data_IF_094765981222
#
_entry.id   IF_094765981222
#
_cell.length_a   1.000
_cell.length_b   1.000
_cell.length_c   1.000
_cell.angle_alpha   90.00
_cell.angle_beta   90.00
_cell.angle_gamma   90.00
#
_symmetry.space_group_name_H-M   'P 1'
#
loop_
_entity.id
_entity.type
_entity.pdbx_description
1 polymer ?
#
# COMPACT_ATOMS: atom_id res chain seq x y z
N UNK A 1 -0.57 -61.95 34.14
CA UNK A 1 -1.40 -61.41 33.66
C UNK A 1 -2.67 -62.55 33.19
N UNK A 2 -3.95 -62.47 33.78
CA UNK A 2 -4.93 -64.00 33.15
C UNK A 2 -5.81 -63.24 31.81
N UNK A 3 -6.21 -63.77 31.05
CA UNK A 3 -6.72 -64.00 30.01
C UNK A 3 -7.75 -62.42 29.98
N UNK A 4 -8.58 -62.77 31.02
CA UNK A 4 -9.76 -62.31 31.30
C UNK A 4 -8.91 -60.26 31.40
N UNK A 5 -7.94 -60.14 31.90
CA UNK A 5 -7.46 -59.10 32.19
C UNK A 5 -7.14 -58.59 31.02
N UNK A 6 -6.62 -59.55 30.19
CA UNK A 6 -5.99 -58.70 28.28
C UNK A 6 -7.01 -58.38 28.16
N UNK A 7 -8.23 -59.23 28.08
CA UNK A 7 -9.34 -58.47 26.96
C UNK A 7 -10.28 -57.64 27.64
N UNK A 8 -10.00 -57.33 29.16
CA UNK A 8 -10.28 -55.85 29.41
C UNK A 8 -9.46 -54.73 29.22
N UNK A 9 -8.48 -54.59 28.77
CA UNK A 9 -7.34 -54.34 28.48
C UNK A 9 -7.00 -53.69 26.89
N UNK A 10 -7.76 -54.24 26.07
CA UNK A 10 -7.91 -54.79 24.90
C UNK A 10 -8.92 -53.88 24.37
N UNK A 11 -10.36 -54.63 25.70
CA UNK A 11 -11.37 -53.31 25.40
C UNK A 11 -11.81 -51.98 25.52
N UNK A 12 -10.65 -51.35 26.61
CA UNK A 12 -10.12 -50.20 27.11
C UNK A 12 -9.09 -49.45 26.18
N UNK A 13 -8.37 -49.74 25.55
CA UNK A 13 -7.53 -49.19 24.58
C UNK A 13 -8.59 -49.32 23.53
N UNK A 14 -9.55 -49.98 23.01
CA UNK A 14 -10.05 -49.57 22.02
C UNK A 14 -11.29 -48.02 22.11
N UNK A 15 -11.72 -48.09 22.99
CA UNK A 15 -12.90 -46.88 23.74
C UNK A 15 -11.86 -45.52 23.59
N UNK A 16 -10.51 -46.44 24.28
CA UNK A 16 -9.43 -45.09 23.93
C UNK A 16 -9.39 -44.43 22.92
N UNK A 17 -9.50 -45.10 22.07
CA UNK A 17 -9.00 -44.83 20.66
C UNK A 17 -9.78 -44.20 19.91
N UNK A 18 -11.35 -44.87 19.93
CA UNK A 18 -12.29 -44.30 19.09
C UNK A 18 -12.71 -42.65 19.56
N UNK A 19 -12.22 -42.60 21.05
CA UNK A 19 -12.59 -41.65 21.74
C UNK A 19 -11.47 -40.07 20.96
N UNK A 20 -9.98 -40.85 20.88
CA UNK A 20 -9.02 -40.14 20.35
C UNK A 20 -9.25 -40.01 18.80
N UNK A 21 -9.95 -40.78 17.95
CA UNK A 21 -10.37 -40.37 16.22
C UNK A 21 -11.37 -39.42 16.44
N UNK A 22 -12.45 -39.66 17.79
CA UNK A 22 -13.53 -38.37 17.95
C UNK A 22 -12.89 -37.08 17.70
N UNK A 23 -12.14 -37.16 18.69
CA UNK A 23 -11.49 -35.73 19.17
C UNK A 23 -10.61 -35.35 17.94
N UNK A 24 -10.31 -35.64 17.71
CA UNK A 24 -9.48 -35.84 16.13
C UNK A 24 -9.92 -34.99 15.04
N UNK A 25 -11.20 -35.88 14.51
CA UNK A 25 -11.79 -35.13 13.84
C UNK A 25 -12.74 -34.00 14.32
N UNK A 26 -12.75 -33.37 15.48
CA UNK A 26 -13.29 -32.21 15.62
C UNK A 26 -12.90 -31.24 15.77
N UNK A 27 -11.49 -31.44 16.09
CA UNK A 27 -9.96 -30.42 16.10
C UNK A 27 -9.91 -30.10 14.30
N UNK A 28 -9.86 -31.05 13.46
CA UNK A 28 -10.00 -30.76 11.78
C UNK A 28 -10.90 -29.72 11.42
N UNK A 29 -12.43 -30.22 12.37
CA UNK A 29 -13.50 -29.50 11.76
C UNK A 29 -13.31 -28.44 12.47
N UNK A 30 -12.58 -27.94 13.28
CA UNK A 30 -12.20 -26.59 13.95
C UNK A 30 -11.60 -25.52 13.42
N UNK A 31 -10.35 -26.40 13.20
CA UNK A 31 -9.26 -26.37 12.28
C UNK A 31 -9.21 -25.25 10.55
N UNK A 32 -10.49 -26.22 10.26
CA UNK A 32 -10.81 -26.22 9.23
C UNK A 32 -12.04 -24.47 8.68
N UNK A 33 -12.54 -24.55 10.23
CA UNK A 33 -13.79 -23.05 10.15
C UNK A 33 -12.55 -22.19 10.26
N UNK A 34 -11.58 -22.21 11.50
CA UNK A 34 -10.21 -21.49 11.52
C UNK A 34 -9.85 -20.58 9.96
N UNK A 35 -9.47 -21.48 9.75
CA UNK A 35 -8.45 -21.38 8.14
C UNK A 35 -9.48 -20.34 7.88
N UNK A 36 -11.07 -21.11 7.29
CA UNK A 36 -11.89 -20.50 6.34
C UNK A 36 -12.42 -19.21 6.68
N UNK A 37 -12.59 -18.75 8.37
CA UNK A 37 -12.00 -17.16 8.67
C UNK A 37 -11.35 -16.52 8.48
N UNK A 38 -10.19 -17.22 8.19
CA UNK A 38 -8.50 -16.46 8.62
C UNK A 38 -8.56 -15.90 7.09
N UNK A 39 -8.74 -16.69 6.17
CA UNK A 39 -8.53 -16.17 4.68
C UNK A 39 -10.16 -14.83 4.55
N UNK A 40 -11.08 -15.01 5.04
CA UNK A 40 -12.03 -14.09 5.29
C UNK A 40 -11.68 -12.60 5.75
N UNK A 41 -10.93 -12.72 6.90
CA UNK A 41 -10.03 -11.53 7.00
C UNK A 41 -9.03 -10.74 6.34
N UNK A 42 -8.20 -12.09 6.20
CA UNK A 42 -7.17 -11.64 4.86
C UNK A 42 -8.05 -10.92 4.09
N UNK A 43 -9.08 -11.52 3.36
CA UNK A 43 -9.45 -10.50 2.39
C UNK A 43 -9.72 -9.16 2.60
N UNK A 44 -10.93 -8.98 3.69
CA UNK A 44 -11.76 -8.04 4.15
C UNK A 44 -10.54 -7.02 4.11
N UNK A 45 -9.69 -7.50 5.03
CA UNK A 45 -8.02 -6.68 4.91
C UNK A 45 -6.97 -6.42 3.65
N UNK A 46 -7.26 -6.88 3.02
CA UNK A 46 -6.86 -6.44 2.01
C UNK A 46 -7.26 -5.46 1.03
N UNK A 47 -8.67 -5.23 1.29
CA UNK A 47 -9.82 -4.68 0.54
C UNK A 47 -9.83 -3.41 0.87
N UNK A 48 -9.29 -3.10 2.86
CA UNK A 48 -9.17 -1.75 3.20
C UNK A 48 -7.79 -1.27 2.74
N UNK A 49 -6.87 -2.04 2.54
CA UNK A 49 -5.71 -1.41 2.39
C UNK A 49 -5.60 -0.81 0.79
N UNK A 50 -6.13 -1.40 0.01
CA UNK A 50 -6.36 -0.75 -1.30
C UNK A 50 -7.00 0.34 -1.57
N UNK A 51 -7.95 -0.13 -0.41
CA UNK A 51 -9.05 0.71 -0.92
C UNK A 51 -8.83 2.18 -0.22
N UNK A 52 -7.93 2.60 0.67
CA UNK A 52 -6.92 3.24 1.40
C UNK A 52 -5.99 4.09 -0.12
N UNK A 53 -5.53 3.51 -0.75
CA UNK A 53 -4.31 4.16 -1.50
C UNK A 53 -5.04 4.54 -2.76
N UNK A 54 -6.26 3.74 -2.93
CA UNK A 54 -7.26 4.92 -4.07
C UNK A 54 -7.70 6.14 -3.75
N UNK A 55 -8.30 5.81 -2.20
CA UNK A 55 -8.44 7.48 -2.05
C UNK A 55 -7.53 8.13 -1.86
N UNK A 56 -6.37 8.13 -1.07
CA UNK A 56 -5.57 9.00 -1.28
C UNK A 56 -4.96 9.80 -2.79
N UNK A 57 -5.22 8.85 -3.53
CA UNK A 57 -4.40 8.89 -4.97
C UNK A 57 -5.38 9.75 -5.58
N UNK A 58 -6.82 9.51 -5.68
CA UNK A 58 -8.16 10.41 -6.11
C UNK A 58 -7.98 11.80 -5.54
N UNK A 59 -8.03 11.73 -4.07
CA UNK A 59 -7.65 13.16 -3.29
C UNK A 59 -6.74 14.08 -4.21
N UNK A 60 -5.53 13.65 -4.29
CA UNK A 60 -4.35 14.76 -4.97
C UNK A 60 -4.53 15.13 -6.72
N UNK A 61 -5.02 13.42 -7.20
CA UNK A 61 -5.06 13.99 -8.58
C UNK A 61 -6.17 14.99 -8.64
N UNK A 62 -7.55 14.99 -7.81
CA UNK A 62 -8.26 16.07 -8.23
C UNK A 62 -8.15 17.06 -7.64
N UNK A 63 -6.86 17.85 -6.30
CA UNK A 63 -7.19 19.42 -5.90
C UNK A 63 -5.65 19.18 -6.89
N UNK A 64 -4.82 18.60 -7.67
CA UNK A 64 -3.52 18.86 -8.74
C UNK A 64 -4.33 19.50 -9.77
N UNK A 65 -5.73 18.79 -10.51
CA UNK A 65 -6.32 18.55 -11.75
C UNK A 65 -6.86 20.33 -11.31
N UNK A 66 -7.47 20.39 -10.08
CA UNK A 66 -7.74 22.01 -9.83
C UNK A 66 -7.13 22.87 -10.18
N UNK A 67 -6.32 23.07 -9.29
CA UNK A 67 -5.05 24.13 -9.22
C UNK A 67 -3.73 23.15 -9.24
N UNK A 68 -3.23 23.11 -10.87
CA UNK A 68 -2.32 22.73 -11.07
C UNK A 68 -0.94 23.47 -10.87
N UNK A 69 -0.88 23.78 -9.13
CA UNK A 69 0.86 24.97 -9.09
C UNK A 69 1.38 23.66 -8.22
N UNK A 70 2.30 24.05 -8.12
CA UNK A 70 3.38 23.42 -7.28
C UNK A 70 4.71 24.45 -6.90
N UNK A 71 4.68 24.68 -5.49
CA UNK A 71 6.13 25.62 -5.07
C UNK A 71 6.36 26.88 -6.36
N UNK A 72 5.25 27.60 -6.84
CA UNK A 72 5.07 28.39 -7.37
C UNK A 72 5.24 28.28 -8.77
N UNK A 73 5.66 26.92 -9.33
CA UNK A 73 5.41 26.70 -10.83
C UNK A 73 4.07 25.67 -11.12
N UNK A 74 3.46 26.59 -12.32
CA UNK A 74 2.29 26.21 -13.29
C UNK A 74 2.65 24.97 -13.61
N UNK A 75 1.54 23.71 -13.93
CA UNK A 75 1.68 22.69 -15.30
C UNK A 75 0.73 23.08 -15.85
N UNK A 76 0.79 22.63 -17.06
CA UNK A 76 -0.59 22.35 -18.29
C UNK A 76 -1.04 21.73 -18.30
N UNK A 77 -0.61 20.47 -18.25
CA UNK A 77 -1.21 18.99 -18.08
C UNK A 77 -1.01 18.25 -16.86
N UNK A 78 -1.78 16.90 -16.46
CA UNK A 78 -1.90 16.22 -15.18
C UNK A 78 -2.07 15.08 -16.01
N UNK A 79 -1.13 13.84 -15.52
CA UNK A 79 -1.40 12.54 -16.16
C UNK A 79 -1.32 11.44 -15.03
N UNK A 80 -2.72 10.64 -14.86
CA UNK A 80 -2.67 9.52 -13.81
C UNK A 80 -2.70 8.35 -14.03
N UNK A 81 -1.95 7.72 -13.17
CA UNK A 81 -1.48 6.03 -13.32
C UNK A 81 -0.72 5.75 -14.84
N UNK A 82 0.18 6.55 -15.13
CA UNK A 82 0.81 6.30 -15.97
C UNK A 82 2.25 5.29 -16.07
N UNK A 83 1.73 3.84 -16.70
CA UNK A 83 2.61 3.01 -16.95
C UNK A 83 3.29 2.93 -18.19
N UNK A 84 4.91 2.48 -18.23
CA UNK A 84 5.26 2.90 -19.46
C UNK A 84 6.29 1.54 -19.62
N UNK A 85 6.63 0.56 -20.36
CA UNK A 85 7.77 -0.30 -20.59
C UNK A 85 8.26 -0.34 -21.45
N UNK A 86 9.65 -0.68 -21.51
CA UNK A 86 10.65 -0.76 -22.54
C UNK A 86 12.14 -1.62 -21.88
N UNK A 87 12.42 -2.73 -23.01
CA UNK A 87 13.64 -3.15 -22.62
C UNK A 87 13.73 -3.82 -21.74
N UNK A 88 12.53 -4.84 -21.08
CA UNK A 88 12.31 -5.59 -19.61
C UNK A 88 12.11 -4.04 -18.62
N UNK A 89 12.30 -2.96 -18.55
CA UNK A 89 11.99 -1.94 -17.51
C UNK A 89 10.13 -1.86 -17.40
N UNK A 90 9.90 -1.84 -16.44
CA UNK A 90 8.19 -1.47 -16.07
C UNK A 90 8.30 -0.74 -15.11
N UNK A 91 7.52 0.38 -15.03
CA UNK A 91 7.37 1.30 -14.45
C UNK A 91 5.78 1.95 -13.98
N UNK A 92 5.11 2.21 -13.14
CA UNK A 92 4.31 2.76 -12.91
C UNK A 92 3.96 4.22 -12.48
N UNK A 93 3.62 5.27 -12.55
CA UNK A 93 3.45 6.73 -11.60
C UNK A 93 2.70 7.35 -11.60
N UNK A 94 2.60 7.44 -10.00
CA UNK A 94 0.66 7.62 -9.63
C UNK A 94 0.30 9.14 -10.08
N UNK A 95 1.08 10.02 -10.33
CA UNK A 95 0.48 11.41 -11.06
C UNK A 95 2.04 11.99 -11.79
N UNK A 96 1.91 12.63 -13.09
CA UNK A 96 3.04 13.48 -13.42
C UNK A 96 2.26 14.44 -13.78
N UNK A 97 2.99 15.79 -13.47
CA UNK A 97 2.09 17.33 -13.24
C UNK A 97 3.67 17.53 -14.50
N UNK A 98 3.09 18.44 -15.68
CA UNK A 98 4.09 18.52 -16.88
C UNK A 98 3.82 20.11 -17.71
N UNK A 99 5.18 20.76 -17.71
CA UNK A 99 4.43 21.65 -18.57
C UNK A 99 6.05 22.26 -19.50
N UNK A 100 6.14 23.05 -20.02
CA UNK A 100 7.22 23.46 -21.30
C UNK A 100 8.68 22.79 -20.70
N UNK A 101 8.98 22.89 -19.56
CA UNK A 101 10.59 23.24 -18.89
C UNK A 101 10.35 22.26 -17.16
N UNK A 102 9.40 21.69 -17.02
CA UNK A 102 9.71 21.04 -15.49
C UNK A 102 8.25 19.55 -15.79
N UNK A 103 8.69 18.67 -15.10
CA UNK A 103 8.22 17.52 -14.85
C UNK A 103 8.35 17.28 -13.37
N UNK A 104 7.31 16.74 -12.61
CA UNK A 104 6.72 16.47 -11.07
C UNK A 104 6.66 15.27 -11.43
N UNK A 105 7.35 14.21 -10.60
CA UNK A 105 7.17 13.34 -10.59
C UNK A 105 6.39 12.82 -9.17
N UNK A 106 5.24 12.79 -8.93
CA UNK A 106 4.30 12.55 -7.48
C UNK A 106 4.06 11.09 -7.63
N UNK A 107 4.41 10.78 -6.56
CA UNK A 107 4.05 8.96 -5.40
C UNK A 107 3.10 9.39 -4.57
N UNK A 108 2.10 8.59 -4.93
CA UNK A 108 0.95 8.85 -3.33
C UNK A 108 0.96 7.60 -2.75
N UNK A 109 0.70 8.07 -1.68
CA UNK A 109 0.76 6.76 -0.36
C UNK A 109 -0.29 7.40 0.78
N UNK A 110 -0.94 6.43 0.97
CA UNK A 110 -1.89 6.83 2.15
C UNK A 110 -1.23 7.36 3.35
N UNK A 111 -0.23 6.29 4.07
CA UNK A 111 0.67 6.74 5.16
C UNK A 111 2.06 6.29 4.17
N UNK A 112 3.30 8.11 4.32
CA UNK A 112 4.42 7.88 3.65
C UNK A 112 5.66 6.73 4.63
N UNK A 113 6.34 6.13 4.19
CA UNK A 113 7.57 5.36 4.80
C UNK A 113 8.58 5.76 4.37
N UNK A 114 9.42 5.28 5.28
CA UNK A 114 11.24 5.58 4.92
C UNK A 114 11.72 5.01 3.61
N UNK A 115 11.11 3.45 2.93
CA UNK A 115 11.21 2.82 1.60
C UNK A 115 10.59 3.42 0.89
N UNK A 116 9.72 4.20 0.80
CA UNK A 116 9.12 4.78 -0.21
C UNK A 116 9.85 5.85 -0.86
N UNK A 117 10.96 6.82 -0.21
CA UNK A 117 11.78 7.89 -0.12
C UNK A 117 12.75 7.13 -1.18
N UNK A 118 13.46 5.79 -0.82
CA UNK A 118 14.41 5.18 -1.13
C UNK A 118 13.83 4.98 -2.39
N UNK A 119 12.71 4.19 -2.94
CA UNK A 119 12.12 3.66 -3.70
C UNK A 119 11.92 4.86 -4.82
N UNK A 120 11.87 5.75 -4.66
CA UNK A 120 11.78 7.38 -5.20
C UNK A 120 12.72 7.26 -5.89
N UNK A 121 13.90 7.92 -4.80
CA UNK A 121 15.17 8.05 -5.61
C UNK A 121 16.19 7.15 -6.09
N UNK A 122 15.98 5.88 -5.87
CA UNK A 122 16.58 5.20 -6.20
C UNK A 122 16.04 4.25 -7.81
N UNK A 123 15.06 3.27 -7.41
CA UNK A 123 14.74 2.95 -8.80
C UNK A 123 13.20 3.83 -9.58
N UNK A 124 12.68 4.27 -9.08
CA UNK A 124 11.46 5.49 -9.84
C UNK A 124 12.19 6.20 -10.95
N UNK A 125 12.89 7.21 -10.09
CA UNK A 125 13.93 8.00 -10.75
C UNK A 125 14.46 7.50 -12.05
N UNK A 126 15.13 6.30 -11.35
CA UNK A 126 16.43 6.01 -12.28
C UNK A 126 15.52 5.70 -14.11
N UNK A 127 14.69 4.65 -13.48
CA UNK A 127 13.62 4.31 -14.42
C UNK A 127 13.02 5.52 -15.22
N UNK A 128 12.29 6.33 -14.66
CA UNK A 128 11.72 7.45 -14.89
C UNK A 128 13.47 8.13 -16.20
N UNK A 129 13.95 8.26 -16.53
CA UNK A 129 15.06 8.82 -17.26
C UNK A 129 14.97 7.77 -18.51
N UNK A 130 15.24 6.84 -18.17
CA UNK A 130 14.48 5.36 -18.98
C UNK A 130 13.88 5.78 -19.72
N UNK A 131 12.26 5.43 -19.20
CA UNK A 131 11.49 5.19 -20.13
C UNK A 131 10.64 6.43 -20.47
N UNK A 132 10.92 7.86 -20.22
CA UNK A 132 10.50 9.01 -20.58
C UNK A 132 11.39 9.92 -21.08
N UNK A 133 12.61 9.36 -22.56
CA UNK A 133 13.59 10.26 -22.81
C UNK A 133 12.88 11.84 -23.38
N UNK A 134 11.77 11.57 -23.56
CA UNK A 134 10.80 13.16 -23.54
C UNK A 134 11.58 14.18 -22.90
N UNK A 135 11.20 13.90 -21.57
CA UNK A 135 11.74 14.86 -20.40
C UNK A 135 12.92 14.91 -20.14
N UNK A 136 13.76 14.43 -20.93
CA UNK A 136 15.58 14.61 -20.46
C UNK A 136 16.07 16.00 -20.57
N UNK A 137 15.41 16.94 -21.29
CA UNK A 137 16.15 18.30 -21.05
C UNK A 137 15.22 19.10 -20.22
N UNK A 138 14.18 18.63 -19.28
CA UNK A 138 13.23 19.24 -18.25
C UNK A 138 14.03 19.13 -16.80
N UNK A 139 13.45 20.24 -16.26
CA UNK A 139 13.97 20.00 -14.26
C UNK A 139 12.84 18.99 -14.01
N UNK A 140 13.29 18.00 -13.54
CA UNK A 140 12.43 16.84 -13.10
C UNK A 140 12.57 17.53 -11.61
N UNK A 141 11.66 17.07 -11.09
CA UNK A 141 10.82 17.67 -9.62
C UNK A 141 10.25 16.12 -8.75
N UNK A 142 10.41 15.40 -7.73
CA UNK A 142 9.85 15.10 -7.17
C UNK A 142 8.99 15.34 -5.80
N UNK A 143 8.29 14.80 -5.87
CA UNK A 143 7.13 14.50 -5.34
C UNK A 143 6.38 13.51 -4.04
N UNK A 144 6.43 13.48 -2.26
CA UNK A 144 5.60 12.33 -1.89
C UNK A 144 4.73 13.06 -1.43
N UNK A 145 3.15 12.54 -2.11
CA UNK A 145 1.96 13.15 -1.99
C UNK A 145 1.05 12.00 -0.77
N UNK A 146 0.89 12.39 0.87
CA UNK A 146 0.48 11.54 1.80
C UNK A 146 -0.88 12.04 2.59
N UNK A 147 -1.51 11.20 3.09
CA UNK A 147 -2.24 11.82 4.92
C UNK A 147 -1.85 11.82 5.58
N UNK A 148 -0.81 10.94 5.48
CA UNK A 148 -0.04 10.62 6.71
C UNK A 148 1.06 10.05 6.94
N UNK A 149 2.35 11.01 8.09
CA UNK A 149 3.81 10.47 7.89
C UNK A 149 4.42 11.20 9.45
N UNK A 150 5.21 10.40 9.77
CA UNK A 150 5.92 10.90 10.94
C UNK A 150 7.23 11.86 10.61
N UNK A 151 7.27 12.60 11.88
CA UNK A 151 8.07 13.92 11.69
C UNK A 151 9.59 13.44 11.24
N UNK A 152 9.94 12.20 11.67
CA UNK A 152 10.96 11.80 11.11
C UNK A 152 11.16 11.72 9.61
N UNK A 153 10.22 10.67 9.00
CA UNK A 153 10.00 10.45 7.45
C UNK A 153 9.81 12.18 6.91
N UNK A 154 9.51 12.74 7.35
CA UNK A 154 9.03 14.28 6.99
C UNK A 154 10.04 14.80 6.89
N UNK A 155 11.46 14.93 8.13
CA UNK A 155 12.75 15.66 7.60
C UNK A 155 13.52 14.66 6.81
N UNK A 156 13.30 13.45 7.05
CA UNK A 156 14.25 12.23 5.63
C UNK A 156 14.03 12.61 4.34
N UNK A 157 12.71 13.17 3.86
CA UNK A 157 12.53 13.38 2.64
C UNK A 157 12.35 14.93 2.11
N UNK A 158 12.58 15.69 3.22
CA UNK A 158 13.08 17.23 2.63
C UNK A 158 14.57 17.41 2.75
N UNK A 159 15.60 16.53 3.43
CA UNK A 159 16.97 16.91 3.32
C UNK A 159 16.85 15.98 1.78
N UNK A 160 16.36 15.16 1.27
CA UNK A 160 16.59 14.75 0.04
C UNK A 160 16.41 15.46 -0.78
N UNK A 161 15.73 16.71 -0.93
CA UNK A 161 15.41 17.60 -1.70
C UNK A 161 13.34 16.98 -2.18
N UNK A 162 12.85 16.27 -1.50
CA UNK A 162 11.72 15.75 -2.39
C UNK A 162 10.68 16.72 -1.90
N UNK A 163 9.94 17.29 -2.77
CA UNK A 163 9.18 18.61 -2.53
C UNK A 163 7.11 16.97 -1.39
N UNK A 164 7.07 17.76 -0.61
CA UNK A 164 5.76 16.98 0.19
C UNK A 164 4.72 17.38 0.23
N UNK A 165 3.70 16.91 0.04
CA UNK A 165 2.39 17.14 -0.40
C UNK A 165 1.49 16.49 0.66
N UNK A 166 0.90 17.75 1.42
CA UNK A 166 -0.04 16.91 2.75
C UNK A 166 -1.39 17.82 2.43
N UNK A 167 -2.19 16.60 2.55
CA UNK A 167 -3.45 17.39 2.68
C UNK A 167 -3.66 18.59 3.51
N UNK A 168 -4.16 19.80 3.15
CA UNK A 168 -4.48 20.49 3.62
C UNK A 168 -5.70 21.66 3.47
N UNK A 169 -6.54 21.78 4.99
CA UNK A 169 -7.69 22.60 4.44
C UNK A 169 -8.48 23.10 5.68
N UNK A 170 -9.37 24.17 5.59
CA UNK A 170 -10.13 24.91 6.38
C UNK A 170 -11.66 24.18 5.84
N UNK A 171 -11.85 22.71 6.93
CA UNK A 171 -13.08 22.73 7.23
C UNK A 171 -13.39 22.44 8.54
N UNK A 172 -13.69 23.99 9.29
CA UNK A 172 -14.42 24.26 10.71
C UNK A 172 -15.45 25.19 10.00
N UNK A 173 -16.76 24.58 10.50
CA UNK A 173 -17.73 25.90 10.45
C UNK A 173 -18.04 25.91 11.56
N UNK A 174 -18.46 26.80 11.90
CA UNK A 174 -18.25 27.14 13.64
C UNK A 174 -19.96 27.87 13.79
N UNK A 175 -21.12 27.09 14.32
CA UNK A 175 -22.37 27.75 14.56
C UNK A 175 -22.10 28.20 15.71
N UNK A 176 -22.69 29.25 16.03
CA UNK A 176 -22.11 29.55 17.54
C UNK A 176 -24.27 29.42 18.22
N UNK A 177 -24.03 29.28 19.11
CA UNK A 177 -24.68 29.39 20.43
C UNK A 177 -25.24 30.46 20.67
#
# INVERSE_FOLDING_TARGET
>A
MTDNELRELITSLAVAQAKTDAQLAKTDTQLAKTDAKLNKLAEMYGGVGNNQGKVAEEFYFNSLKHNPVLNGIRFDFIEKNVTRSKRGIEEEYDLLLVNGEDVYIIEVKYRLHPKDIERMLGRKLSNFKILFPEYRDYRIHLALATFTLDDDVKQMALDQGITLLQRRGEVIETLSA
#
